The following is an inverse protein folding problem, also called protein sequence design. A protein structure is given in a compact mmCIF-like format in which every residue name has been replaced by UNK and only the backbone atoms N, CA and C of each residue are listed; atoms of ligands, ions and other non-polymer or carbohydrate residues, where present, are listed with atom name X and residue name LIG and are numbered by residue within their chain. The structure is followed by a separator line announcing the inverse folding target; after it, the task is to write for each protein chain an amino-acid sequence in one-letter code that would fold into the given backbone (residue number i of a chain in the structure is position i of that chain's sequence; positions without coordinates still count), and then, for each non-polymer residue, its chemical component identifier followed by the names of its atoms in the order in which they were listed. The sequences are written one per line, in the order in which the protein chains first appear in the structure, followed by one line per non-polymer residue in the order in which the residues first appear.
data_IF_998156894959
#
_entry.id   IF_998156894959
#
_cell.length_a   1.000
_cell.length_b   1.000
_cell.length_c   1.000
_cell.angle_alpha   90.00
_cell.angle_beta   90.00
_cell.angle_gamma   90.00
#
_symmetry.space_group_name_H-M   'P 1'
#
loop_
_entity.id
_entity.type
_entity.pdbx_description
1 polymer ?
#
# COMPACT_ATOMS: atom_id res chain seq x y z
N UNK A 1 5.73 -16.67 29.44
CA UNK A 1 6.01 -16.31 28.47
C UNK A 1 7.90 -16.16 28.69
N UNK A 2 8.46 -16.38 27.19
CA UNK A 2 9.88 -16.08 27.35
C UNK A 2 10.34 -14.92 26.72
N UNK A 3 10.69 -14.00 27.34
CA UNK A 3 11.30 -12.56 26.57
C UNK A 3 11.90 -12.58 25.29
N UNK A 4 12.66 -13.52 24.73
CA UNK A 4 12.98 -13.73 23.63
C UNK A 4 11.95 -13.87 22.53
N UNK A 5 11.03 -14.47 22.47
CA UNK A 5 9.84 -14.38 21.95
C UNK A 5 9.24 -12.67 21.22
N UNK A 6 8.98 -12.39 22.56
CA UNK A 6 8.74 -11.09 22.40
C UNK A 6 9.41 -9.97 21.68
N UNK A 7 10.91 -9.94 21.76
CA UNK A 7 12.09 -9.52 21.36
C UNK A 7 11.71 -10.04 19.90
N UNK A 8 12.02 -11.03 19.49
CA UNK A 8 11.41 -11.42 17.94
C UNK A 8 10.72 -11.37 17.22
N UNK A 9 9.25 -10.89 18.12
CA UNK A 9 8.21 -10.22 17.58
C UNK A 9 8.50 -8.29 17.22
N UNK A 10 8.98 -8.46 17.89
CA UNK A 10 9.62 -6.69 17.88
C UNK A 10 10.21 -6.75 16.55
N UNK A 11 11.20 -7.03 16.69
CA UNK A 11 12.36 -7.08 15.38
C UNK A 11 11.66 -7.48 14.07
N UNK A 12 10.90 -8.31 14.08
CA UNK A 12 9.99 -9.12 12.87
C UNK A 12 8.85 -7.68 12.29
N UNK A 13 8.59 -7.00 13.68
CA UNK A 13 7.57 -6.03 12.73
C UNK A 13 8.44 -4.40 12.35
N UNK A 14 9.41 -4.62 12.74
CA UNK A 14 10.34 -3.48 12.47
C UNK A 14 11.38 -3.56 11.12
N UNK A 15 11.15 -4.89 10.92
CA UNK A 15 11.69 -5.49 9.47
C UNK A 15 10.41 -5.35 8.50
N UNK A 16 9.37 -5.36 8.63
CA UNK A 16 7.71 -5.36 8.07
C UNK A 16 7.83 -4.18 7.62
N UNK A 17 7.97 -3.38 8.22
CA UNK A 17 7.74 -1.70 8.00
C UNK A 17 8.88 -1.25 7.51
N UNK A 18 10.09 -1.36 7.46
CA UNK A 18 11.14 -1.38 6.35
C UNK A 18 10.53 -1.67 4.84
N UNK A 19 10.15 -2.75 5.07
CA UNK A 19 9.60 -3.36 4.01
C UNK A 19 8.54 -2.79 3.32
N UNK A 20 7.64 -2.37 3.87
CA UNK A 20 6.60 -1.11 4.15
C UNK A 20 6.76 -0.18 3.00
N UNK A 21 7.98 0.73 3.90
CA UNK A 21 8.56 1.77 3.57
C UNK A 21 9.20 1.53 1.83
N UNK A 22 9.48 0.54 1.66
CA UNK A 22 10.37 0.41 0.68
C UNK A 22 9.63 0.31 -0.58
N UNK A 23 7.98 -0.50 -0.51
CA UNK A 23 7.36 -0.79 -1.09
C UNK A 23 6.34 0.22 -1.65
N UNK A 24 6.66 1.31 -0.46
CA UNK A 24 5.80 2.46 -0.73
C UNK A 24 6.39 3.45 -1.93
N UNK A 25 7.77 3.89 -1.66
CA UNK A 25 8.84 4.63 -2.48
C UNK A 25 9.16 4.12 -3.28
N UNK A 26 8.75 2.45 -4.08
CA UNK A 26 8.57 2.03 -5.26
C UNK A 26 7.40 2.29 -5.94
N UNK A 27 6.14 2.33 -5.32
CA UNK A 27 4.91 2.69 -5.87
C UNK A 27 4.61 3.86 -5.89
N UNK A 28 5.43 4.66 -5.32
CA UNK A 28 5.16 6.40 -5.41
C UNK A 28 6.42 6.64 -6.85
N UNK A 29 7.25 6.15 -6.93
CA UNK A 29 8.35 5.92 -7.91
C UNK A 29 7.33 5.42 -9.28
N UNK A 30 6.44 4.67 -9.77
CA UNK A 30 5.78 4.04 -10.65
C UNK A 30 4.85 5.04 -11.01
N UNK A 31 3.83 5.34 -10.18
CA UNK A 31 3.41 6.95 -10.18
C UNK A 31 4.03 8.07 -11.00
N UNK A 32 5.45 8.32 -10.63
CA UNK A 32 5.72 9.60 -11.19
C UNK A 32 6.57 8.87 -12.31
N UNK A 33 6.63 7.84 -12.79
CA UNK A 33 7.50 7.18 -14.10
C UNK A 33 6.09 7.25 -14.63
N UNK A 34 5.08 6.69 -14.62
CA UNK A 34 3.52 7.28 -15.46
C UNK A 34 3.41 8.98 -15.46
N UNK A 35 4.02 9.63 -15.27
CA UNK A 35 2.99 11.16 -15.13
C UNK A 35 2.24 11.03 -13.87
N UNK A 36 2.16 10.60 -13.34
CA UNK A 36 0.49 10.22 -12.20
C UNK A 36 0.77 10.66 -10.81
N UNK A 37 0.07 11.91 -10.35
CA UNK A 37 0.36 12.93 -9.34
C UNK A 37 -1.25 12.64 -8.15
N UNK A 38 -0.68 11.78 -7.42
CA UNK A 38 -1.85 12.08 -6.29
C UNK A 38 -1.96 13.35 -5.57
N UNK A 39 -3.17 13.78 -5.87
CA UNK A 39 -3.59 15.39 -5.30
C UNK A 39 -4.00 15.20 -4.02
N UNK A 40 -5.24 14.55 -3.97
CA UNK A 40 -5.73 14.65 -2.77
C UNK A 40 -6.59 12.95 -2.32
N UNK A 41 -6.56 12.46 -1.25
CA UNK A 41 -6.62 11.09 -0.52
C UNK A 41 -7.72 11.40 0.52
N UNK A 42 -9.17 11.36 0.15
CA UNK A 42 -10.01 11.23 1.54
C UNK A 42 -10.52 10.13 1.68
N UNK A 43 -10.66 9.22 3.10
CA UNK A 43 -10.74 8.53 3.76
C UNK A 43 -12.14 8.54 4.30
N UNK A 44 -13.57 7.68 3.97
CA UNK A 44 -14.08 8.29 4.62
C UNK A 44 -15.19 6.51 5.14
N UNK A 45 -16.25 5.95 5.85
CA UNK A 45 -16.60 5.15 6.49
C UNK A 45 -16.36 4.06 5.69
N UNK A 46 -16.87 3.74 4.66
CA UNK A 46 -16.57 2.67 3.23
C UNK A 46 -15.67 2.87 2.28
N UNK A 47 -15.22 3.55 2.34
CA UNK A 47 -14.32 4.32 0.96
C UNK A 47 -13.43 5.25 1.20
N UNK A 48 -11.99 4.87 -0.09
CA UNK A 48 -11.22 6.45 -0.10
C UNK A 48 -11.35 6.53 -1.47
N UNK A 49 -11.77 8.03 -1.69
CA UNK A 49 -11.69 9.15 -2.69
C UNK A 49 -10.30 9.30 -3.17
N UNK A 50 -9.64 9.05 -4.30
CA UNK A 50 -8.52 9.20 -4.91
C UNK A 50 -8.82 10.25 -5.76
N UNK A 51 -7.96 11.72 -5.63
CA UNK A 51 -7.96 12.65 -6.77
C UNK A 51 -6.61 12.78 -7.35
N UNK A 52 -6.34 12.36 -8.40
CA UNK A 52 -5.09 12.41 -9.09
C UNK A 52 -4.99 12.99 -10.41
N UNK A 53 -4.22 13.60 -10.89
CA UNK A 53 -3.41 13.83 -12.55
C UNK A 53 -2.60 12.85 -13.05
N UNK A 54 -3.43 12.69 -13.88
CA UNK A 54 -2.31 11.80 -15.42
C UNK A 54 -2.62 12.64 -16.56
N UNK A 55 -1.36 12.97 -16.99
CA UNK A 55 -1.28 13.77 -18.03
C UNK A 55 -1.70 15.11 -18.46
N UNK A 56 -2.17 15.49 -17.17
CA UNK A 56 -2.72 16.91 -16.85
C UNK A 56 -4.19 17.05 -16.83
N UNK A 57 -4.91 15.62 -16.69
CA UNK A 57 -5.95 15.57 -16.54
C UNK A 57 -6.27 15.13 -14.93
N UNK A 58 -7.28 16.04 -14.87
CA UNK A 58 -8.03 15.35 -13.30
C UNK A 58 -8.44 14.44 -13.17
N UNK A 59 -8.50 13.30 -12.44
CA UNK A 59 -8.95 11.82 -11.96
C UNK A 59 -9.56 12.25 -10.80
N UNK A 60 -10.41 10.94 -10.47
CA UNK A 60 -11.25 10.87 -9.71
C UNK A 60 -11.45 8.81 -9.13
N UNK A 61 -10.85 8.16 -8.52
CA UNK A 61 -11.07 6.95 -8.49
C UNK A 61 -11.73 6.77 -6.86
N UNK A 62 -12.39 5.76 -6.67
CA UNK A 62 -12.95 5.39 -5.65
C UNK A 62 -12.56 4.19 -5.29
N UNK A 63 -12.09 4.06 -4.21
CA UNK A 63 -11.86 2.48 -3.53
C UNK A 63 -12.82 2.28 -2.31
N UNK A 64 -13.89 0.51 -2.66
CA UNK A 64 -14.02 0.27 -1.65
C UNK A 64 -13.17 -0.09 -0.45
N UNK A 65 -13.42 -0.03 0.87
CA UNK A 65 -12.18 -0.33 2.11
C UNK A 65 -12.49 -2.00 2.12
N UNK A 66 -13.70 -2.40 2.10
CA UNK A 66 -13.66 -3.73 2.36
C UNK A 66 -12.90 -4.42 1.32
N UNK A 67 -12.86 -3.93 -0.13
CA UNK A 67 -11.95 -4.49 -1.20
C UNK A 67 -10.88 -4.40 -1.14
N UNK A 68 -10.42 -3.22 -0.43
CA UNK A 68 -8.90 -3.13 0.09
C UNK A 68 -8.35 -4.19 1.01
N UNK A 69 -9.36 -4.13 1.30
CA UNK A 69 -8.73 -5.19 2.93
C UNK A 69 -8.63 -6.42 2.79
N UNK A 70 -9.55 -7.02 1.85
CA UNK A 70 -9.68 -8.66 1.24
C UNK A 70 -8.83 -8.77 0.64
N UNK A 71 -8.42 -7.63 -0.56
CA UNK A 71 -7.18 -8.05 -1.44
C UNK A 71 -5.74 -7.80 -0.46
N UNK A 72 -5.36 -7.13 0.49
CA UNK A 72 -4.78 -6.83 1.13
C UNK A 72 -4.06 -7.92 2.05
N UNK A 73 -5.05 -8.65 2.96
CA UNK A 73 -5.37 -10.22 2.80
C UNK A 73 -5.04 -11.27 2.65
N UNK A 74 -5.86 -11.44 1.29
CA UNK A 74 -5.01 -12.07 0.13
C UNK A 74 -3.51 -11.94 -0.35
N UNK A 75 -3.10 -11.22 -0.57
CA UNK A 75 -1.40 -10.30 -0.85
C UNK A 75 -1.00 -11.38 0.92
N UNK A 76 -0.84 -11.16 1.95
CA UNK A 76 -0.92 -11.09 2.89
C UNK A 76 -0.39 -13.15 3.18
N UNK A 77 -1.19 -13.66 2.64
CA UNK A 77 -1.60 -15.11 3.20
C UNK A 77 -0.94 -15.96 1.95
N UNK A 78 -0.62 -14.92 0.75
CA UNK A 78 0.23 -15.55 -0.56
C UNK A 78 1.75 -15.39 -0.57
N UNK A 79 2.26 -14.62 0.53
CA UNK A 79 3.65 -13.66 0.37
C UNK A 79 3.25 -12.54 -1.36
N UNK A 80 4.62 -11.69 -1.11
CA UNK A 80 4.55 -11.26 -2.07
C UNK A 80 4.50 -11.97 -3.69
N UNK A 81 3.60 -11.33 -4.62
CA UNK A 81 3.89 -11.79 -5.85
C UNK A 81 4.51 -11.14 -6.72
N UNK A 82 5.41 -11.84 -6.89
CA UNK A 82 6.16 -11.67 -8.32
C UNK A 82 5.66 -11.30 -9.35
N UNK A 83 5.41 -10.35 -9.88
CA UNK A 83 5.08 -9.87 -11.15
C UNK A 83 6.02 -10.50 -12.23
N UNK A 84 5.91 -11.72 -12.87
CA UNK A 84 7.01 -12.49 -14.00
C UNK A 84 6.93 -11.51 -14.78
N UNK A 85 8.11 -10.50 -15.42
CA UNK A 85 8.29 -9.93 -16.80
C UNK A 85 8.24 -11.12 -17.93
#
# INVERSE_FOLDING_TARGET
MRPTLAIRGLLLLDLAERHIHQQRARLLRLLKESQTEIVDVMEEDLEWVVKYKEKGYTHEAIYMRPMLTAELEARMQLGPVHEQH
#
